data_IF_172264638405
#
_entry.id   IF_172264638405
#
_cell.length_a   1.000
_cell.length_b   1.000
_cell.length_c   1.000
_cell.angle_alpha   90.00
_cell.angle_beta   90.00
_cell.angle_gamma   90.00
#
_symmetry.space_group_name_H-M   'P 1'
#
loop_
_entity.id
_entity.type
_entity.pdbx_description
1 polymer ?
#
# COMPACT_ATOMS: atom_id res chain seq x y z
N UNK A 1 7.68 -66.14 -25.80
CA UNK A 1 9.26 -65.04 -25.32
C UNK A 1 8.47 -63.84 -25.63
N UNK A 2 8.51 -62.85 -24.31
CA UNK A 2 9.36 -62.02 -24.34
C UNK A 2 7.76 -61.19 -25.05
N UNK A 3 7.09 -59.70 -24.34
CA UNK A 3 6.45 -58.55 -24.55
C UNK A 3 7.28 -57.63 -25.23
N UNK A 4 7.20 -56.79 -26.39
CA UNK A 4 7.63 -55.18 -26.58
C UNK A 4 6.40 -54.23 -26.20
N UNK A 5 6.24 -53.96 -25.08
CA UNK A 5 5.62 -52.57 -24.93
C UNK A 5 6.58 -51.42 -24.73
N UNK A 6 6.38 -50.17 -25.52
CA UNK A 6 7.13 -49.07 -24.93
C UNK A 6 6.48 -47.79 -25.10
N UNK A 7 5.89 -47.64 -24.57
CA UNK A 7 5.04 -45.89 -24.38
C UNK A 7 5.71 -45.20 -24.62
N UNK A 8 5.13 -44.22 -25.91
CA UNK A 8 5.16 -43.27 -26.31
C UNK A 8 5.57 -42.05 -24.83
N UNK A 9 6.58 -41.47 -24.56
CA UNK A 9 6.44 -40.43 -23.07
C UNK A 9 6.05 -38.97 -23.91
N UNK A 10 5.26 -38.49 -23.62
CA UNK A 10 4.60 -37.54 -23.87
C UNK A 10 5.56 -36.22 -22.86
N UNK A 11 6.21 -35.40 -22.97
CA UNK A 11 7.12 -35.07 -22.66
C UNK A 11 6.07 -33.39 -21.90
N UNK A 12 5.04 -33.09 -21.07
CA UNK A 12 4.38 -32.25 -20.68
C UNK A 12 5.02 -31.04 -19.46
N UNK A 13 5.79 -30.62 -20.80
CA UNK A 13 5.79 -29.24 -20.31
C UNK A 13 5.01 -28.44 -19.12
N UNK A 14 4.91 -28.81 -18.28
CA UNK A 14 4.03 -27.66 -17.54
C UNK A 14 5.24 -26.51 -17.15
N UNK A 15 4.38 -25.20 -17.65
CA UNK A 15 5.04 -23.89 -17.37
C UNK A 15 4.13 -23.77 -16.33
N UNK A 16 4.45 -23.74 -14.87
CA UNK A 16 3.69 -23.10 -13.49
C UNK A 16 4.03 -21.43 -13.95
N UNK A 17 2.71 -21.06 -13.94
CA UNK A 17 2.69 -19.96 -14.04
C UNK A 17 3.36 -18.93 -12.76
N UNK A 18 3.71 -18.54 -12.41
CA UNK A 18 3.55 -17.33 -11.45
C UNK A 18 2.60 -17.09 -11.28
N UNK A 19 1.60 -17.39 -9.65
CA UNK A 19 0.88 -16.64 -9.08
C UNK A 19 1.57 -15.72 -8.03
N UNK A 20 1.69 -14.71 -8.41
CA UNK A 20 2.18 -13.53 -7.62
C UNK A 20 0.61 -12.88 -6.62
N UNK A 21 0.58 -13.19 -6.03
CA UNK A 21 -0.48 -13.30 -4.66
C UNK A 21 0.05 -12.77 -3.55
N UNK A 22 1.10 -11.71 -3.36
CA UNK A 22 1.59 -11.78 -2.49
C UNK A 22 2.57 -10.41 -2.37
N UNK A 23 2.15 -9.37 -1.39
CA UNK A 23 2.37 -7.94 -1.52
C UNK A 23 3.69 -7.34 -0.75
N UNK A 24 4.37 -9.02 -0.31
CA UNK A 24 5.58 -8.89 0.48
C UNK A 24 6.44 -8.36 -0.33
N UNK A 25 8.06 -8.03 0.24
CA UNK A 25 9.22 -7.44 -0.01
C UNK A 25 10.16 -8.71 -0.63
N UNK A 26 10.54 -8.90 -1.24
CA UNK A 26 11.60 -10.15 -1.36
C UNK A 26 13.04 -10.02 -1.72
N UNK A 27 13.48 -9.09 -1.52
CA UNK A 27 15.22 -8.46 -1.79
C UNK A 27 15.60 -9.67 -0.72
N UNK A 28 16.92 -10.03 -0.59
CA UNK A 28 17.69 -10.96 0.10
C UNK A 28 18.20 -9.44 1.84
N UNK A 29 17.59 -10.13 2.68
CA UNK A 29 18.59 -8.76 3.35
C UNK A 29 19.97 -8.51 3.49
N UNK A 30 20.70 -9.44 2.94
CA UNK A 30 22.17 -8.73 2.54
C UNK A 30 21.95 -7.19 1.67
N UNK A 31 21.11 -6.84 0.97
CA UNK A 31 21.04 -6.25 -0.04
C UNK A 31 20.28 -4.79 0.83
N UNK A 32 19.67 -5.38 2.18
CA UNK A 32 18.49 -4.28 2.56
C UNK A 32 19.20 -3.02 3.14
N UNK A 33 18.76 -1.76 2.80
CA UNK A 33 19.33 -0.82 3.26
C UNK A 33 19.30 -0.52 4.14
N UNK A 34 19.90 0.38 5.13
CA UNK A 34 19.98 0.68 6.76
C UNK A 34 19.01 1.57 7.01
N UNK A 35 18.31 1.10 8.73
CA UNK A 35 17.48 2.08 8.77
C UNK A 35 17.22 3.40 8.83
N UNK A 36 18.79 4.12 8.66
CA UNK A 36 19.15 5.19 8.44
C UNK A 36 18.30 5.95 7.56
N UNK A 37 19.64 5.26 6.14
CA UNK A 37 18.77 5.51 5.04
C UNK A 37 17.14 5.43 4.42
N UNK A 38 16.67 4.39 5.09
CA UNK A 38 14.76 4.37 4.86
C UNK A 38 14.46 5.58 5.50
N UNK A 39 15.05 6.00 6.80
CA UNK A 39 14.49 7.29 7.92
C UNK A 39 14.92 8.17 6.92
N UNK A 40 16.12 9.05 6.09
CA UNK A 40 16.38 9.97 5.40
C UNK A 40 15.41 10.26 4.52
N UNK A 41 15.28 9.00 3.33
CA UNK A 41 14.13 8.72 2.18
C UNK A 41 12.96 9.17 2.44
N UNK A 42 12.56 8.53 3.61
CA UNK A 42 11.05 9.25 4.03
C UNK A 42 10.58 10.69 4.31
N UNK A 43 12.11 11.34 4.97
CA UNK A 43 11.90 12.45 5.34
C UNK A 43 12.01 13.65 4.09
N UNK A 44 13.05 12.96 3.32
CA UNK A 44 13.15 13.34 1.68
C UNK A 44 11.83 13.83 0.90
N UNK A 45 10.96 12.70 1.69
CA UNK A 45 9.11 12.34 0.54
C UNK A 45 7.95 13.48 1.35
N UNK A 46 9.24 14.11 2.69
CA UNK A 46 7.94 14.97 3.40
C UNK A 46 7.56 14.58 4.40
N UNK A 47 7.53 13.18 4.71
CA UNK A 47 6.87 12.71 6.17
C UNK A 47 8.08 12.70 6.80
N UNK A 48 7.70 13.42 8.25
CA UNK A 48 8.17 12.89 9.78
C UNK A 48 7.76 11.21 10.22
N UNK A 49 9.48 10.73 10.33
CA UNK A 49 9.29 9.25 10.65
C UNK A 49 8.54 8.80 12.01
N UNK A 50 7.80 8.57 12.55
CA UNK A 50 7.56 8.01 13.91
C UNK A 50 7.95 6.76 14.45
N UNK A 51 7.82 5.80 13.54
CA UNK A 51 8.08 4.55 13.78
C UNK A 51 8.58 3.70 12.75
N UNK A 52 9.51 3.05 12.64
CA UNK A 52 10.15 2.13 11.38
C UNK A 52 10.01 0.79 11.89
N UNK A 53 9.90 0.02 11.40
CA UNK A 53 9.74 -2.11 11.00
C UNK A 53 9.52 -2.29 10.15
N UNK A 54 9.84 -3.47 10.26
CA UNK A 54 10.05 -4.32 9.62
C UNK A 54 8.53 -5.42 9.56
N UNK A 55 7.75 -5.51 8.13
CA UNK A 55 6.91 -6.28 8.43
C UNK A 55 6.63 -7.01 6.96
N UNK A 56 6.14 -8.26 7.03
CA UNK A 56 6.22 -9.28 5.77
C UNK A 56 7.30 -8.77 4.99
N UNK A 57 8.85 -8.52 5.20
CA UNK A 57 10.01 -8.47 4.36
C UNK A 57 10.05 -7.05 3.86
N UNK A 58 9.10 -6.24 3.95
CA UNK A 58 9.33 -4.75 3.64
C UNK A 58 9.14 -4.13 4.91
N UNK A 59 10.33 -2.75 4.77
CA UNK A 59 9.87 -1.76 5.25
C UNK A 59 8.89 -0.77 5.69
N UNK A 60 7.95 -0.91 6.83
CA UNK A 60 6.85 -0.31 7.00
C UNK A 60 7.33 1.11 8.02
N UNK A 61 6.96 1.76 7.57
CA UNK A 61 7.18 3.59 7.96
C UNK A 61 5.89 4.27 8.16
N UNK A 62 5.49 4.46 9.58
CA UNK A 62 4.59 5.33 10.23
C UNK A 62 5.02 6.85 10.19
N UNK A 63 4.08 8.04 9.91
CA UNK A 63 4.92 9.46 10.11
C UNK A 63 3.37 10.05 9.84
N UNK A 64 3.72 10.98 9.90
CA UNK A 64 2.60 12.89 9.76
C UNK A 64 3.58 13.31 8.33
N UNK A 65 2.52 13.70 7.72
CA UNK A 65 2.41 14.50 6.60
C UNK A 65 2.73 16.15 7.29
N UNK A 66 3.15 16.91 5.86
CA UNK A 66 3.50 18.30 6.31
C UNK A 66 1.87 18.98 6.60
N UNK A 67 0.85 18.50 6.46
CA UNK A 67 -0.60 18.91 6.39
C UNK A 67 -0.96 17.82 7.81
N UNK A 68 -0.28 17.73 8.76
CA UNK A 68 -0.45 16.23 9.74
C UNK A 68 -1.43 15.19 9.94
N UNK A 69 -1.57 14.99 8.60
CA UNK A 69 -2.14 13.39 8.17
C UNK A 69 -1.43 12.13 8.87
N UNK A 70 -1.99 10.83 9.26
CA UNK A 70 -1.18 9.76 10.00
C UNK A 70 -0.87 9.01 8.18
N UNK A 71 0.69 8.53 7.35
CA UNK A 71 0.48 8.25 6.74
C UNK A 71 1.95 6.95 6.89
N UNK A 72 1.51 5.73 6.71
CA UNK A 72 2.11 4.48 6.49
C UNK A 72 2.32 3.95 4.75
N UNK A 73 3.58 4.20 4.96
CA UNK A 73 4.24 3.19 4.06
C UNK A 73 4.83 2.12 4.21
N UNK A 74 4.72 1.10 2.60
CA UNK A 74 5.23 0.10 3.16
C UNK A 74 6.54 0.26 1.88
N UNK A 75 7.96 -0.21 2.16
CA UNK A 75 8.57 -0.03 1.28
C UNK A 75 9.69 -1.02 1.26
N UNK A 76 10.00 -1.10 -0.31
CA UNK A 76 10.83 -2.15 -0.48
C UNK A 76 12.34 -2.20 0.13
N UNK A 77 13.05 -2.82 0.63
CA UNK A 77 14.34 -2.61 1.57
C UNK A 77 15.43 -2.56 0.66
N UNK A 78 15.86 -3.16 -0.35
CA UNK A 78 16.85 -2.97 -1.17
C UNK A 78 17.02 -1.62 -2.12
N UNK A 79 16.13 -1.20 -3.10
CA UNK A 79 15.84 0.13 -4.08
C UNK A 79 15.28 1.05 -3.29
N UNK A 80 14.53 0.80 -1.80
CA UNK A 80 13.45 2.13 -1.11
C UNK A 80 12.14 2.55 -2.19
N UNK A 81 11.79 1.42 -3.02
CA UNK A 81 10.24 1.80 -3.97
C UNK A 81 9.42 1.54 -2.81
N UNK A 82 8.34 2.80 -3.12
CA UNK A 82 7.29 2.72 -2.02
C UNK A 82 5.95 1.52 -2.49
N UNK A 83 5.91 0.82 -1.92
CA UNK A 83 5.22 -0.50 -2.90
C UNK A 83 3.58 -0.30 -2.25
N UNK A 84 3.55 0.52 -1.59
CA UNK A 84 2.01 0.93 -0.60
C UNK A 84 2.25 2.50 0.06
N UNK A 85 0.80 3.29 -0.27
CA UNK A 85 1.26 4.57 0.80
C UNK A 85 -0.41 4.51 0.91
N UNK A 86 -0.62 4.45 2.35
CA UNK A 86 -1.61 4.11 3.24
C UNK A 86 -2.29 5.92 3.88
N UNK A 87 -3.04 7.01 3.62
CA UNK A 87 -3.05 8.10 3.95
C UNK A 87 -4.44 8.27 5.26
N UNK A 88 -4.51 8.33 6.37
CA UNK A 88 -5.56 8.83 7.34
C UNK A 88 -5.67 10.10 7.20
N UNK A 89 -6.89 10.96 6.28
CA UNK A 89 -7.12 11.83 6.42
C UNK A 89 -7.58 12.28 7.55
N UNK A 90 -7.50 13.79 7.96
CA UNK A 90 -8.18 14.42 9.05
C UNK A 90 -10.12 14.89 8.13
N UNK A 91 -10.85 14.84 8.62
CA UNK A 91 -12.44 15.57 8.02
C UNK A 91 -12.02 16.29 7.46
N UNK A 92 -11.12 17.73 7.62
CA UNK A 92 -11.07 18.83 6.36
C UNK A 92 -10.00 18.69 6.12
N UNK A 93 -9.26 17.68 5.47
CA UNK A 93 -8.38 18.09 5.03
C UNK A 93 -7.76 18.08 3.87
N UNK A 94 -7.49 18.37 3.24
CA UNK A 94 -7.01 19.07 1.46
C UNK A 94 -6.13 17.37 1.43
N UNK A 95 -6.85 17.71 0.52
CA UNK A 95 -6.57 15.78 -0.17
C UNK A 95 -5.46 16.45 -1.97
N UNK A 96 -5.87 17.99 -2.11
CA UNK A 96 -5.12 18.44 -3.70
C UNK A 96 -3.64 17.45 -3.78
N UNK A 97 -2.65 17.55 -2.61
CA UNK A 97 -1.38 16.88 -2.40
C UNK A 97 -1.57 15.58 -2.90
N UNK A 98 -2.44 14.60 -2.89
CA UNK A 98 -3.05 13.46 -3.48
C UNK A 98 -3.26 12.80 -4.49
N UNK A 99 -4.35 13.68 -4.72
CA UNK A 99 -5.25 13.58 -5.93
C UNK A 99 -4.60 14.50 -7.51
N UNK A 100 -4.46 13.07 -8.43
CA UNK A 100 -4.39 14.29 -9.68
C UNK A 100 -5.23 15.59 -10.05
N UNK A 101 -4.70 16.53 -10.52
CA UNK A 101 -5.88 17.38 -10.74
C UNK A 101 -6.99 17.00 -11.96
N UNK A 102 -7.96 17.03 -10.91
CA UNK A 102 -9.14 16.94 -11.62
C UNK A 102 -9.89 16.30 -10.84
N UNK A 103 -10.18 16.30 -9.13
CA UNK A 103 -10.62 15.11 -8.61
C UNK A 103 -10.56 15.71 -6.96
N UNK A 104 -11.52 17.15 -6.97
CA UNK A 104 -11.63 17.50 -6.06
C UNK A 104 -13.16 17.32 -5.34
N UNK A 105 -13.73 16.09 -5.49
CA UNK A 105 -15.16 15.83 -4.83
C UNK A 105 -15.03 14.75 -4.27
N UNK A 106 -13.93 14.63 -3.46
CA UNK A 106 -14.42 13.01 -2.16
C UNK A 106 -15.29 13.81 -1.18
N UNK A 107 -16.51 13.58 -1.33
CA UNK A 107 -17.47 13.93 -0.45
C UNK A 107 -17.44 14.57 0.90
N UNK A 108 -18.46 15.14 1.10
CA UNK A 108 -18.68 16.06 2.97
C UNK A 108 -19.25 14.70 2.98
N UNK A 109 -18.73 14.07 3.91
CA UNK A 109 -19.39 13.48 5.04
C UNK A 109 -20.30 14.45 5.51
N UNK A 110 -22.02 13.90 5.36
CA UNK A 110 -22.92 14.39 5.65
C UNK A 110 -22.95 15.25 6.87
N UNK A 111 -23.52 16.78 6.58
CA UNK A 111 -24.02 17.60 7.70
C UNK A 111 -25.35 17.61 7.55
N UNK A 112 -26.06 16.89 7.85
CA UNK A 112 -27.63 16.15 8.20
C UNK A 112 -28.83 17.23 8.69
N UNK A 113 -28.38 18.45 8.87
CA UNK A 113 -29.28 19.39 9.12
C UNK A 113 -30.27 19.78 8.80
N UNK A 114 -31.61 18.67 8.87
CA UNK A 114 -32.93 19.34 8.42
C UNK A 114 -33.99 19.04 9.49
N UNK A 115 -33.83 19.93 9.94
CA UNK A 115 -35.13 20.50 11.22
C UNK A 115 -36.14 20.51 10.20
N UNK A 116 -37.66 19.59 9.82
CA UNK A 116 -38.49 19.17 9.85
C UNK A 116 -39.61 19.72 10.50
N UNK A 117 -40.79 21.04 10.78
CA UNK A 117 -41.46 21.15 11.84
C UNK A 117 -42.78 20.46 11.55
N UNK A 118 -42.78 20.23 13.05
CA UNK A 118 -43.77 19.19 13.43
C UNK A 118 -45.08 20.09 12.93
N UNK A 119 -45.77 19.38 11.79
CA UNK A 119 -47.15 20.10 11.47
C UNK A 119 -48.55 19.11 12.11
N UNK A 120 -48.93 19.54 13.39
CA UNK A 120 -50.60 18.74 14.11
C UNK A 120 -51.22 18.43 13.16
N UNK A 121 -51.97 17.40 13.03
CA UNK A 121 -52.68 16.83 12.85
C UNK A 121 -54.38 17.41 13.29
N UNK A 122 -55.16 18.33 12.58
CA UNK A 122 -56.31 18.11 12.99
C UNK A 122 -57.30 18.32 11.76
#
# INVERSE_FOLDING_TARGET
MKIFTSTAAVLALAVSGLVYADDDCRSPMSEWQPREAVTAYVTDLGISPERLRVDDGCYEVRGLDADGNRVELEIEPALLVVQKLKVRFQPDADLSRYLPAGQTKLGKAGENRLNEPRSDKR
#
